data_IF_057944503263
#
_entry.id   IF_057944503263
#
_cell.length_a   1.000
_cell.length_b   1.000
_cell.length_c   1.000
_cell.angle_alpha   90.00
_cell.angle_beta   90.00
_cell.angle_gamma   90.00
#
_symmetry.space_group_name_H-M   'P 1'
#
loop_
_entity.id
_entity.type
_entity.pdbx_description
1 polymer ?
#
# COMPACT_ATOMS: atom_id res chain seq x y z
N UNK A 1 0.86 15.81 26.23
CA UNK A 1 1.54 15.99 25.68
C UNK A 1 0.73 16.71 24.45
N UNK A 2 0.69 17.48 23.72
CA UNK A 2 -0.42 18.17 22.79
C UNK A 2 0.76 17.73 21.52
N UNK A 3 0.11 16.72 20.64
CA UNK A 3 0.78 17.01 18.96
C UNK A 3 0.22 17.49 18.00
N UNK A 4 1.37 17.88 16.72
CA UNK A 4 2.83 17.28 16.84
C UNK A 4 3.32 18.32 18.15
N UNK A 5 4.43 18.30 18.13
CA UNK A 5 5.47 18.44 18.95
C UNK A 5 6.13 19.56 18.48
N UNK A 6 6.47 19.79 17.01
CA UNK A 6 7.27 20.86 16.29
C UNK A 6 6.72 20.97 14.84
N UNK A 7 5.33 21.75 14.93
CA UNK A 7 4.26 21.85 13.88
C UNK A 7 4.95 22.43 12.76
N UNK A 8 5.99 23.07 13.30
CA UNK A 8 6.27 24.32 11.70
C UNK A 8 7.10 23.41 10.85
N UNK A 9 7.67 22.34 11.62
CA UNK A 9 9.22 21.39 10.72
C UNK A 9 8.69 20.57 9.99
N UNK A 10 9.28 21.19 8.53
CA UNK A 10 9.65 20.66 7.23
C UNK A 10 9.66 19.05 7.33
N UNK A 11 8.79 18.29 7.35
CA UNK A 11 9.09 16.79 7.35
C UNK A 11 9.89 16.60 5.91
N UNK A 12 9.03 16.34 4.87
CA UNK A 12 9.17 15.65 3.70
C UNK A 12 8.95 16.96 2.65
N UNK A 13 9.79 17.03 1.39
CA UNK A 13 9.80 17.71 0.24
C UNK A 13 10.09 17.22 -1.07
N UNK A 14 9.20 17.08 -2.01
CA UNK A 14 9.77 16.70 -3.30
C UNK A 14 8.88 17.39 -4.50
N UNK A 15 8.85 16.71 -5.42
CA UNK A 15 8.56 17.86 -6.73
C UNK A 15 6.95 17.77 -6.34
N UNK A 16 5.94 17.26 -5.70
CA UNK A 16 4.91 17.04 -5.43
C UNK A 16 4.61 18.12 -4.13
N UNK A 17 5.57 18.19 -3.46
CA UNK A 17 5.33 19.41 -2.10
C UNK A 17 6.59 20.24 -2.24
N UNK A 18 6.81 21.02 -3.68
CA UNK A 18 7.83 21.84 -2.94
C UNK A 18 7.86 23.10 -2.19
N UNK A 19 7.37 22.91 -1.01
CA UNK A 19 7.21 24.17 0.05
C UNK A 19 7.53 22.86 0.64
N UNK A 20 7.77 21.86 1.03
CA UNK A 20 7.12 20.42 1.69
C UNK A 20 6.22 20.52 2.52
N UNK A 21 6.05 19.27 3.43
CA UNK A 21 4.70 19.03 4.42
C UNK A 21 5.51 19.08 5.69
N UNK A 22 4.78 19.34 6.66
CA UNK A 22 5.45 19.61 7.37
C UNK A 22 4.55 19.13 8.57
N UNK A 23 5.17 18.37 10.15
CA UNK A 23 4.41 17.41 11.00
C UNK A 23 2.93 17.91 11.11
N UNK A 24 2.24 19.16 11.42
CA UNK A 24 1.54 19.69 11.05
C UNK A 24 0.01 18.92 10.14
N UNK A 25 0.68 19.18 8.95
CA UNK A 25 -0.32 18.46 7.55
C UNK A 25 -0.32 16.72 7.82
N UNK A 26 0.35 16.68 7.92
CA UNK A 26 0.61 14.81 8.24
C UNK A 26 -0.39 14.84 9.45
N UNK A 27 0.31 15.38 10.24
CA UNK A 27 -0.90 15.05 11.42
C UNK A 27 -2.33 15.07 11.54
N UNK A 28 -2.79 16.27 11.11
CA UNK A 28 -4.31 16.38 10.58
C UNK A 28 -4.62 15.71 9.55
N UNK A 29 -3.65 15.26 8.79
CA UNK A 29 -4.37 14.45 7.81
C UNK A 29 -4.79 13.03 8.68
N UNK A 30 -4.11 12.57 8.94
CA UNK A 30 -4.35 11.39 9.88
C UNK A 30 -5.49 11.54 10.96
N UNK A 31 -5.63 12.49 11.45
CA UNK A 31 -6.80 12.48 12.32
C UNK A 31 -7.83 13.05 11.51
N UNK A 32 -7.99 13.31 10.40
CA UNK A 32 -8.86 12.99 9.84
C UNK A 32 -9.61 11.41 9.13
N UNK A 33 -8.41 10.94 8.67
CA UNK A 33 -8.71 9.14 8.43
C UNK A 33 -8.14 8.48 9.57
N UNK A 34 -8.26 9.01 10.57
CA UNK A 34 -8.12 8.16 12.42
C UNK A 34 -9.42 6.93 12.55
N UNK A 35 -10.66 6.81 11.51
CA UNK A 35 -11.11 5.93 11.63
C UNK A 35 -11.16 4.79 10.82
N UNK A 36 -10.78 5.39 9.41
CA UNK A 36 -10.17 4.20 8.70
C UNK A 36 -9.16 3.78 8.78
N UNK A 37 -8.09 4.48 9.09
CA UNK A 37 -6.87 3.82 9.61
C UNK A 37 -6.60 2.44 10.47
N UNK A 38 -7.93 3.07 11.52
CA UNK A 38 -7.85 1.82 13.04
C UNK A 38 -9.07 0.80 12.03
N UNK A 39 -9.77 0.93 11.38
CA UNK A 39 -10.42 -0.21 11.07
C UNK A 39 -9.54 -0.95 9.76
N UNK A 40 -8.79 -0.60 8.96
CA UNK A 40 -8.17 -1.21 8.07
C UNK A 40 -6.83 -2.02 8.54
N UNK A 41 -6.05 -1.19 9.76
CA UNK A 41 -4.67 -1.63 11.20
C UNK A 41 -5.95 -3.09 12.06
N UNK A 42 -7.23 -2.76 12.02
CA UNK A 42 -7.56 -3.67 13.40
C UNK A 42 -7.11 -4.93 12.83
N UNK A 43 -7.01 -5.53 14.30
CA UNK A 43 -5.79 -6.80 15.10
C UNK A 43 -4.98 -7.33 13.69
N UNK A 44 -4.67 -6.30 13.33
CA UNK A 44 -3.06 -6.31 12.07
C UNK A 44 -1.75 -5.71 13.48
N UNK A 45 -1.03 -6.50 12.98
CA UNK A 45 0.59 -6.11 13.02
C UNK A 45 0.91 -4.66 12.40
N UNK A 46 1.63 -3.48 12.48
CA UNK A 46 2.16 -2.43 11.78
C UNK A 46 3.52 -1.97 12.14
N UNK A 47 3.72 -1.48 11.10
CA UNK A 47 5.05 -1.12 10.62
C UNK A 47 5.19 0.38 10.01
N UNK A 48 5.75 1.54 10.59
CA UNK A 48 5.60 3.01 10.61
C UNK A 48 7.14 2.89 9.83
N UNK A 49 7.28 4.14 9.16
CA UNK A 49 7.70 4.91 8.37
C UNK A 49 7.87 6.54 9.55
N UNK A 50 9.24 6.36 10.19
CA UNK A 50 8.76 7.29 10.96
C UNK A 50 10.60 8.94 10.27
N UNK A 51 9.67 9.66 9.89
CA UNK A 51 10.67 10.60 9.63
C UNK A 51 11.51 11.28 10.71
N UNK A 52 12.76 10.53 10.72
CA UNK A 52 13.22 11.30 12.13
C UNK A 52 14.18 12.89 11.41
N UNK A 53 14.12 13.19 10.75
CA UNK A 53 14.77 14.32 9.42
C UNK A 53 14.03 14.57 8.35
N UNK A 54 14.20 15.32 7.49
CA UNK A 54 14.46 16.14 6.35
C UNK A 54 14.22 14.22 5.25
N UNK A 55 13.18 14.01 4.53
CA UNK A 55 13.26 12.76 3.45
C UNK A 55 13.63 11.89 4.22
N UNK A 56 14.21 11.66 5.52
CA UNK A 56 14.92 10.61 5.97
C UNK A 56 14.15 10.08 7.01
N UNK A 57 13.83 8.90 6.84
CA UNK A 57 12.82 8.20 7.12
C UNK A 57 13.80 6.86 8.39
N UNK A 58 13.47 6.11 9.40
CA UNK A 58 13.69 4.94 10.17
C UNK A 58 12.65 4.09 10.01
N UNK A 59 12.82 2.71 9.96
CA UNK A 59 11.65 2.17 10.27
C UNK A 59 10.97 0.93 11.70
N UNK A 60 9.84 1.43 11.78
CA UNK A 60 10.28 1.01 13.39
C UNK A 60 8.37 -0.40 13.20
N UNK A 61 9.24 -1.24 13.68
CA UNK A 61 7.89 -2.85 14.18
C UNK A 61 7.79 -3.27 15.23
N UNK A 62 8.35 -3.01 16.17
CA UNK A 62 8.48 -3.70 17.55
C UNK A 62 8.80 -2.12 18.28
N UNK A 63 7.27 -2.44 19.62
CA UNK A 63 7.61 -1.51 20.48
C UNK A 63 7.74 -2.33 22.12
N UNK A 64 8.95 -2.31 22.67
CA UNK A 64 9.36 -3.10 24.10
C UNK A 64 9.19 -4.87 23.49
N UNK A 65 9.81 -4.87 22.23
CA UNK A 65 9.98 -6.38 22.00
C UNK A 65 8.49 -6.88 21.28
N UNK A 66 7.28 -6.34 21.33
CA UNK A 66 6.31 -6.47 21.11
C UNK A 66 6.22 -6.07 19.86
N UNK A 67 5.15 -6.79 18.55
CA UNK A 67 4.36 -5.88 17.47
C UNK A 67 4.06 -5.25 17.86
N UNK A 68 3.57 -3.96 17.20
CA UNK A 68 2.77 -2.99 17.45
C UNK A 68 1.44 -2.86 16.45
N UNK A 69 0.66 -2.87 17.24
CA UNK A 69 -0.81 -3.27 16.83
C UNK A 69 -1.70 -1.69 16.87
N UNK A 70 -2.14 -1.02 16.10
CA UNK A 70 -3.10 0.28 16.56
C UNK A 70 -4.09 -0.10 16.79
N UNK A 71 -4.49 0.80 17.99
CA UNK A 71 -5.71 1.05 18.68
C UNK A 71 -6.21 2.39 19.28
N UNK A 72 -7.44 2.49 19.63
CA UNK A 72 -7.95 4.18 19.87
C UNK A 72 -6.62 5.18 21.04
N UNK A 73 -6.47 3.63 22.31
CA UNK A 73 -5.96 4.25 22.91
C UNK A 73 -4.26 4.87 22.84
N UNK A 74 -3.33 4.07 21.94
CA UNK A 74 -2.38 4.70 20.80
C UNK A 74 -2.26 5.20 19.79
N UNK A 75 -3.42 5.60 18.99
CA UNK A 75 -3.05 6.18 18.02
C UNK A 75 -2.58 7.35 17.91
N UNK A 76 -3.50 8.47 18.70
CA UNK A 76 -2.69 9.90 19.33
C UNK A 76 -1.01 9.78 19.63
N UNK A 77 -0.53 8.43 20.18
CA UNK A 77 0.51 8.44 21.28
C UNK A 77 1.68 8.36 19.51
N UNK A 78 1.14 7.99 18.88
CA UNK A 78 2.25 7.30 17.84
C UNK A 78 2.10 7.47 16.40
N UNK A 79 0.82 8.48 16.48
CA UNK A 79 0.90 9.55 15.41
C UNK A 79 1.23 11.00 15.44
N UNK A 80 2.50 11.47 15.26
CA UNK A 80 2.95 12.97 15.46
C UNK A 80 3.07 13.55 14.34
N UNK A 81 3.04 13.47 13.44
CA UNK A 81 3.13 13.88 12.28
C UNK A 81 4.39 13.88 11.62
N UNK A 82 5.21 12.85 12.64
CA UNK A 82 6.61 12.07 12.17
C UNK A 82 6.25 11.00 11.58
N UNK A 83 5.22 10.04 12.00
CA UNK A 83 4.36 8.61 11.32
C UNK A 83 4.02 9.25 9.78
N UNK A 84 4.98 8.90 8.76
CA UNK A 84 4.41 9.15 7.41
C UNK A 84 3.92 7.86 6.79
N UNK A 85 4.17 7.02 6.79
CA UNK A 85 3.51 5.92 6.30
C UNK A 85 3.18 4.81 7.15
N UNK A 86 2.13 3.88 7.08
CA UNK A 86 1.57 2.91 7.69
C UNK A 86 1.70 1.88 6.86
N UNK A 87 2.03 0.33 6.99
CA UNK A 87 2.05 -0.67 6.21
C UNK A 87 1.36 -1.43 7.38
N UNK A 88 0.46 -2.17 7.15
CA UNK A 88 -0.10 -3.15 7.77
C UNK A 88 0.68 -4.98 7.32
N UNK A 89 0.55 -5.30 8.39
CA UNK A 89 1.55 -6.94 7.80
C UNK A 89 -0.06 -8.15 7.54
N UNK A 90 0.08 -9.22 6.54
CA UNK A 90 -0.97 -10.06 6.42
C UNK A 90 -0.04 -11.62 7.16
N UNK A 91 -2.02 -11.55 7.25
CA UNK A 91 -1.76 -12.72 8.33
C UNK A 91 -2.00 -14.34 8.08
N UNK A 92 -1.67 -15.19 8.65
CA UNK A 92 -1.20 -16.64 8.59
C UNK A 92 -2.53 -16.86 7.39
N UNK A 93 -3.81 -16.19 7.72
CA UNK A 93 -4.94 -16.73 6.97
C UNK A 93 -5.55 -15.20 7.03
N UNK A 94 -6.38 -15.04 5.02
CA UNK A 94 -6.45 -13.98 5.04
C UNK A 94 -7.73 -14.10 3.21
N UNK A 95 -8.92 -13.55 3.69
CA UNK A 95 -9.96 -13.71 2.67
C UNK A 95 -9.20 -12.75 2.01
N UNK A 96 -8.44 -12.40 1.27
CA UNK A 96 -7.43 -11.66 0.42
C UNK A 96 -6.31 -12.06 0.24
N UNK A 97 -5.46 -11.62 -1.86
CA UNK A 97 -4.54 -11.24 -2.10
C UNK A 97 -3.87 -10.47 -2.47
N UNK A 98 -2.84 -9.90 -2.75
CA UNK A 98 -2.25 -8.77 -3.38
C UNK A 98 -1.76 -8.92 -4.12
N UNK A 99 -1.69 -8.61 -5.80
CA UNK A 99 -0.54 -8.13 -6.89
C UNK A 99 -0.19 -6.98 -6.79
N UNK A 100 0.86 -6.33 -6.68
CA UNK A 100 2.02 -5.29 -6.45
C UNK A 100 2.19 -5.41 -7.75
N UNK A 101 2.23 -4.24 -8.55
CA UNK A 101 2.09 -3.27 -9.67
C UNK A 101 2.96 -2.44 -9.44
N UNK A 102 4.25 -2.84 -9.89
CA UNK A 102 4.96 -1.03 -9.76
C UNK A 102 6.11 -1.40 -11.28
N UNK A 103 6.02 -0.13 -11.94
CA UNK A 103 7.16 0.24 -12.52
C UNK A 103 7.14 1.54 -12.75
N UNK A 104 8.55 2.09 -12.99
CA UNK A 104 8.99 3.31 -13.04
C UNK A 104 8.34 4.31 -14.13
N UNK A 105 7.40 3.79 -15.34
CA UNK A 105 6.42 4.26 -16.11
C UNK A 105 5.15 4.31 -15.79
N UNK A 106 4.50 5.33 -14.88
CA UNK A 106 3.29 4.99 -14.71
C UNK A 106 2.03 4.92 -15.71
N UNK A 107 2.12 5.60 -16.94
CA UNK A 107 1.25 4.72 -18.07
C UNK A 107 1.51 3.35 -18.37
N UNK A 108 2.40 3.10 -18.08
CA UNK A 108 2.78 1.30 -17.94
C UNK A 108 2.10 0.97 -17.04
N UNK A 109 2.88 1.19 -16.08
CA UNK A 109 1.85 0.56 -14.67
C UNK A 109 0.27 0.66 -14.46
N UNK A 110 -0.33 1.70 -15.14
CA UNK A 110 -2.34 1.87 -15.20
C UNK A 110 -2.27 0.72 -16.18
N UNK A 111 -1.78 0.22 -17.39
CA UNK A 111 -1.80 -0.61 -18.59
C UNK A 111 -2.15 -2.08 -18.18
N UNK A 112 -0.62 -2.60 -17.31
CA UNK A 112 -0.73 -3.45 -16.38
C UNK A 112 -1.60 -3.79 -15.58
N UNK A 113 -2.24 -2.61 -14.63
CA UNK A 113 -3.13 -3.27 -13.98
C UNK A 113 -4.57 -2.96 -14.36
N UNK A 114 -4.72 -2.53 -15.42
CA UNK A 114 -6.05 -2.75 -16.31
C UNK A 114 -5.83 -3.99 -16.66
N UNK A 115 -4.80 -5.00 -17.33
CA UNK A 115 -4.92 -5.92 -17.99
C UNK A 115 -5.16 -6.80 -16.83
N UNK A 116 -4.05 -6.93 -15.82
CA UNK A 116 -4.42 -7.64 -14.72
C UNK A 116 -5.75 -8.12 -13.76
N UNK A 117 -5.85 -7.10 -13.66
CA UNK A 117 -7.95 -6.64 -13.10
C UNK A 117 -8.60 -7.47 -14.23
N UNK A 118 -8.80 -7.22 -15.33
CA UNK A 118 -9.39 -7.92 -16.24
C UNK A 118 -9.58 -9.58 -16.12
N UNK A 119 -7.98 -9.77 -16.42
CA UNK A 119 -7.74 -11.13 -16.68
C UNK A 119 -8.17 -12.19 -14.98
N UNK A 120 -7.73 -11.91 -14.45
CA UNK A 120 -7.75 -11.73 -12.99
C UNK A 120 -9.59 -11.85 -12.46
N UNK A 121 -10.37 -10.96 -12.48
CA UNK A 121 -12.00 -10.99 -12.70
C UNK A 121 -12.72 -11.92 -13.27
N UNK A 122 -12.28 -12.09 -14.55
CA UNK A 122 -12.59 -13.13 -15.48
C UNK A 122 -12.17 -14.61 -15.47
N UNK A 123 -10.95 -14.79 -15.47
CA UNK A 123 -10.13 -16.04 -15.24
C UNK A 123 -9.99 -16.76 -13.50
N UNK A 124 -9.93 -16.20 -12.42
CA UNK A 124 -9.59 -16.71 -11.41
C UNK A 124 -11.16 -16.76 -10.70
N UNK A 125 -11.27 -17.97 -10.62
CA UNK A 125 -12.89 -18.53 -10.37
C UNK A 125 -12.98 -18.31 -8.50
N UNK A 126 -11.86 -18.05 -8.03
CA UNK A 126 -12.06 -17.90 -6.60
C UNK A 126 -11.77 -16.85 -5.90
N UNK A 127 -11.72 -15.43 -6.89
CA UNK A 127 -11.96 -13.95 -6.73
C UNK A 127 -13.28 -13.91 -6.73
N UNK A 128 -13.68 -12.99 -5.60
CA UNK A 128 -15.15 -12.11 -5.34
C UNK A 128 -15.25 -11.07 -5.96
N UNK A 129 -13.95 -10.26 -5.65
CA UNK A 129 -14.12 -9.02 -6.03
C UNK A 129 -12.66 -8.19 -6.34
N UNK A 130 -12.38 -7.50 -7.14
CA UNK A 130 -11.34 -6.63 -6.79
C UNK A 130 -11.48 -5.10 -6.49
N UNK A 131 -10.16 -4.80 -5.41
CA UNK A 131 -9.90 -3.32 -5.45
C UNK A 131 -9.07 -2.95 -5.84
N UNK A 132 -8.48 -1.81 -6.94
CA UNK A 132 -7.24 -1.28 -6.73
C UNK A 132 -6.61 -0.15 -6.14
N UNK A 133 -5.87 -0.15 -5.31
CA UNK A 133 -5.02 0.60 -4.72
C UNK A 133 -4.22 1.52 -5.12
N UNK A 134 -4.41 2.78 -5.32
CA UNK A 134 -2.82 3.40 -5.45
C UNK A 134 -2.12 3.29 -4.28
N UNK A 135 -0.61 3.17 -4.28
CA UNK A 135 0.38 2.78 -3.35
C UNK A 135 0.65 4.34 -2.82
N UNK A 136 0.62 5.54 -3.34
CA UNK A 136 1.38 6.40 -3.40
C UNK A 136 2.78 7.17 -4.04
N UNK A 137 2.73 5.98 -4.81
CA UNK A 137 4.42 5.78 -5.49
C UNK A 137 4.25 5.95 -7.20
N UNK A 138 5.05 4.74 -7.68
CA UNK A 138 4.42 4.62 -9.13
C UNK A 138 3.67 2.95 -9.14
N UNK A 139 3.38 2.60 -8.55
CA UNK A 139 2.89 1.09 -8.44
C UNK A 139 1.46 1.09 -8.04
N UNK A 140 0.37 0.25 -8.26
CA UNK A 140 -0.65 0.25 -7.67
C UNK A 140 -0.96 -1.24 -7.00
N UNK A 141 -1.81 -1.62 -6.09
CA UNK A 141 -1.72 -2.77 -5.49
C UNK A 141 -3.12 -3.53 -6.04
N UNK A 142 -3.63 -4.59 -6.29
CA UNK A 142 -4.83 -5.33 -6.68
C UNK A 142 -5.13 -6.03 -5.50
N UNK A 143 -5.93 -5.58 -4.70
CA UNK A 143 -6.52 -6.71 -3.29
C UNK A 143 -7.19 -7.29 -4.01
N UNK A 144 -7.20 -8.59 -4.43
CA UNK A 144 -7.70 -10.19 -4.88
C UNK A 144 -8.83 -10.28 -3.52
N UNK A 145 -10.08 -9.71 -3.85
CA UNK A 145 -10.96 -10.14 -2.42
C UNK A 145 -11.56 -11.90 -2.72
N UNK A 146 -10.75 -12.66 -1.94
CA UNK A 146 -11.71 -14.45 -1.88
C UNK A 146 -13.07 -14.34 -1.44
N UNK A 147 -13.44 -15.20 -1.86
CA UNK A 147 -15.15 -16.11 -1.86
C UNK A 147 -15.05 -16.44 -0.32
N UNK A 148 -14.01 -16.97 0.17
CA UNK A 148 -13.22 -17.30 1.77
C UNK A 148 -12.27 -17.01 2.33
N UNK A 149 -11.63 -17.33 3.50
CA UNK A 149 -10.74 -17.41 4.00
C UNK A 149 -9.56 -18.79 3.42
N UNK A 150 -8.06 -18.57 3.44
CA UNK A 150 -6.83 -19.51 2.69
C UNK A 150 -5.96 -19.15 3.07
N UNK A 151 -5.13 -20.53 3.46
CA UNK A 151 -3.63 -20.01 3.94
C UNK A 151 -3.00 -18.67 2.93
N UNK A 152 -1.69 -17.99 3.18
CA UNK A 152 -1.68 -16.98 2.29
C UNK A 152 -0.26 -17.21 1.73
N UNK A 153 0.28 -18.20 1.91
CA UNK A 153 1.29 -18.72 1.71
C UNK A 153 0.84 -19.87 0.28
N UNK A 154 -0.02 -20.73 0.74
CA UNK A 154 -1.28 -21.49 -0.67
C UNK A 154 -1.85 -20.73 -1.49
N UNK A 155 -2.23 -19.61 -1.14
CA UNK A 155 -2.42 -18.41 -1.84
C UNK A 155 -1.60 -18.13 -2.89
N UNK A 156 -0.43 -17.21 -2.63
CA UNK A 156 0.58 -16.95 -3.15
C UNK A 156 0.84 -18.24 -4.59
N UNK A 157 1.48 -19.67 -4.08
CA UNK A 157 1.55 -20.48 -5.09
C UNK A 157 0.49 -20.66 -5.66
N UNK A 158 -1.15 -20.77 -5.27
CA UNK A 158 -2.04 -20.65 -6.90
C UNK A 158 -1.75 -19.99 -7.37
N UNK A 159 -1.91 -18.40 -7.31
CA UNK A 159 -2.55 -17.16 -7.95
C UNK A 159 -0.96 -17.63 -9.00
N UNK A 160 0.58 -17.85 -8.14
CA UNK A 160 1.52 -17.48 -9.78
C UNK A 160 1.49 -18.84 -10.38
N UNK A 161 1.27 -20.14 -9.83
CA UNK A 161 2.07 -21.27 -10.76
C UNK A 161 0.30 -21.43 -11.54
N UNK A 162 -1.04 -21.61 -10.89
CA UNK A 162 -2.04 -21.99 -11.87
C UNK A 162 -2.52 -21.24 -12.63
N UNK A 163 -2.51 -19.73 -12.29
CA UNK A 163 -3.31 -18.54 -12.91
C UNK A 163 -2.04 -17.82 -13.58
N UNK A 164 -1.37 -16.98 -13.27
CA UNK A 164 -0.33 -15.83 -13.50
C UNK A 164 0.59 -16.96 -14.23
N UNK A 165 1.08 -17.72 -14.43
CA UNK A 165 2.48 -18.20 -15.17
C UNK A 165 1.66 -19.42 -16.10
N UNK A 166 0.36 -19.23 -15.84
CA UNK A 166 -0.75 -20.02 -17.03
C UNK A 166 -1.10 -19.00 -18.43
N UNK A 167 -1.52 -17.87 -18.17
CA UNK A 167 -1.95 -16.77 -18.65
C UNK A 167 -1.02 -16.09 -19.84
N UNK A 168 -1.80 -15.33 -20.75
CA UNK A 168 -1.35 -14.79 -21.95
C UNK A 168 -0.67 -12.91 -21.05
N UNK A 169 -0.45 -12.93 -19.61
CA UNK A 169 -0.30 -11.49 -19.21
C UNK A 169 1.70 -12.33 -19.21
N UNK A 170 2.03 -13.48 -19.06
CA UNK A 170 3.44 -13.97 -19.35
C UNK A 170 3.80 -13.33 -20.02
N UNK A 171 3.68 -13.21 -21.19
CA UNK A 171 4.37 -12.87 -22.42
C UNK A 171 4.54 -11.57 -22.61
N UNK A 172 3.49 -10.64 -21.49
CA UNK A 172 3.59 -8.92 -22.14
C UNK A 172 4.19 -8.59 -20.62
N UNK A 173 4.15 -9.08 -19.75
CA UNK A 173 4.63 -8.71 -18.09
C UNK A 173 5.76 -9.89 -17.39
N UNK A 174 6.47 -9.35 -16.83
CA UNK A 174 7.20 -9.57 -15.43
C UNK A 174 6.43 -10.46 -14.54
N UNK A 175 6.62 -12.13 -13.72
CA UNK A 175 5.81 -12.57 -12.84
C UNK A 175 6.76 -13.17 -11.53
N UNK A 176 6.36 -12.36 -10.57
CA UNK A 176 7.12 -13.20 -9.49
C UNK A 176 8.64 -13.00 -9.27
N UNK A 177 9.65 -12.29 -10.93
CA UNK A 177 10.99 -12.33 -10.90
C UNK A 177 11.23 -11.21 -10.21
N UNK A 178 12.76 -10.88 -10.17
CA UNK A 178 13.56 -9.60 -10.23
C UNK A 178 12.94 -8.75 -11.46
N UNK A 179 12.46 -7.71 -10.61
CA UNK A 179 12.48 -6.58 -11.19
C UNK A 179 13.26 -6.03 -12.59
N UNK A 180 12.67 -5.92 -14.45
CA UNK A 180 13.70 -5.45 -15.10
C UNK A 180 13.09 -3.04 -15.32
N UNK A 181 14.01 -3.04 -15.84
CA UNK A 181 13.80 -2.12 -16.83
C UNK A 181 13.00 -1.13 -17.62
N UNK A 182 12.07 -2.55 -18.14
CA UNK A 182 11.88 -2.18 -19.49
C UNK A 182 10.49 -2.65 -19.65
N UNK A 183 10.36 -4.01 -18.57
CA UNK A 183 9.07 -4.46 -18.61
C UNK A 183 8.21 -4.33 -17.34
N UNK A 184 6.93 -3.94 -17.13
CA UNK A 184 6.35 -3.88 -15.81
C UNK A 184 6.68 -5.15 -15.13
N UNK A 185 6.42 -5.20 -13.61
CA UNK A 185 6.56 -6.53 -12.55
C UNK A 185 4.93 -7.03 -12.03
N UNK A 186 4.61 -7.71 -11.91
CA UNK A 186 3.59 -8.37 -11.01
C UNK A 186 4.09 -9.01 -10.01
N UNK A 187 4.37 -9.25 -8.86
CA UNK A 187 5.31 -9.24 -7.53
C UNK A 187 3.62 -9.84 -6.51
N UNK A 188 4.36 -10.75 -6.06
CA UNK A 188 3.23 -11.46 -4.90
C UNK A 188 3.92 -11.55 -3.29
N UNK A 189 5.24 -10.78 -3.78
CA UNK A 189 6.07 -11.01 -2.42
C UNK A 189 5.40 -10.59 -1.14
N UNK A 190 4.47 -10.16 -1.04
CA UNK A 190 3.28 -9.40 0.33
C UNK A 190 2.66 -10.75 0.48
N UNK A 191 1.94 -11.31 -0.53
CA UNK A 191 1.55 -12.80 0.10
C UNK A 191 2.15 -14.28 0.76
N UNK A 192 2.50 -13.24 1.84
CA UNK A 192 3.23 -14.29 2.97
C UNK A 192 2.27 -13.93 4.61
N UNK A 193 2.99 -15.05 5.24
CA UNK A 193 3.09 -14.67 6.94
C UNK A 193 3.85 -13.14 7.04
N UNK A 194 3.16 -11.92 7.48
CA UNK A 194 4.01 -11.36 8.12
C UNK A 194 4.40 -10.49 6.89
N UNK A 195 4.04 -10.35 5.71
CA UNK A 195 4.16 -9.71 4.43
C UNK A 195 3.73 -8.49 4.52
N UNK A 196 4.12 -7.32 4.03
CA UNK A 196 3.92 -5.97 4.75
C UNK A 196 3.40 -5.57 3.15
N UNK A 197 2.17 -4.52 3.16
CA UNK A 197 1.62 -3.98 2.27
C UNK A 197 0.94 -2.56 2.77
N UNK A 198 1.23 -1.56 2.08
CA UNK A 198 0.73 -0.08 2.61
C UNK A 198 -0.95 0.02 3.00
N UNK A 199 -1.24 0.46 4.04
CA UNK A 199 -2.75 0.32 4.80
C UNK A 199 -2.99 1.28 3.89
N UNK A 200 -4.69 1.26 3.49
CA UNK A 200 -5.65 2.54 2.66
C UNK A 200 -5.83 3.36 3.63
N UNK A 201 -5.78 4.66 3.22
CA UNK A 201 -5.54 5.85 4.19
C UNK A 201 -4.27 5.71 4.38
N UNK A 202 -3.03 5.54 4.34
CA UNK A 202 -2.17 5.89 4.65
C UNK A 202 -1.19 6.76 4.03
N UNK A 203 -0.32 7.70 4.05
CA UNK A 203 0.45 8.25 3.31
C UNK A 203 1.61 7.00 2.96
N UNK A 204 2.47 7.67 1.65
CA UNK A 204 3.72 6.86 1.05
C UNK A 204 5.05 7.50 1.73
N UNK A 205 6.33 7.25 1.32
CA UNK A 205 7.16 7.71 1.90
C UNK A 205 7.25 9.21 1.01
N UNK A 206 6.28 9.66 -0.17
CA UNK A 206 6.32 10.47 -0.75
C UNK A 206 5.30 11.25 -0.50
N UNK A 207 4.73 11.40 0.77
CA UNK A 207 3.53 11.98 1.41
C UNK A 207 2.21 11.55 0.64
N UNK A 208 2.32 10.93 -0.07
CA UNK A 208 0.85 10.85 -1.28
C UNK A 208 -0.12 10.05 -0.97
N UNK A 209 -1.13 9.85 -0.63
CA UNK A 209 -2.34 8.89 -0.22
C UNK A 209 -2.23 7.45 -1.13
N UNK A 210 -2.13 6.16 -0.42
CA UNK A 210 -2.78 5.29 -0.34
C UNK A 210 -4.35 5.15 -0.54
N UNK A 211 -5.19 5.58 -1.83
CA UNK A 211 -6.04 5.31 -1.93
C UNK A 211 -6.62 4.09 -2.99
N UNK A 212 -8.05 3.71 -2.40
CA UNK A 212 -9.17 3.17 -3.48
C UNK A 212 -9.22 4.10 -5.18
N UNK A 213 -8.97 3.34 -6.29
CA UNK A 213 -9.64 4.55 -7.63
C UNK A 213 -10.26 3.22 -8.48
N UNK A 214 -11.72 3.28 -8.47
CA UNK A 214 -12.00 2.49 -9.39
C UNK A 214 -11.83 2.35 -10.44
N UNK A 215 -12.12 0.99 -11.24
CA UNK A 215 -11.41 0.91 -12.36
C UNK A 215 -11.20 1.50 -13.73
N UNK A 216 -12.69 2.41 -14.03
CA UNK A 216 -12.91 3.73 -14.43
C UNK A 216 -12.15 4.77 -14.59
N UNK A 217 -11.67 4.84 -13.39
CA UNK A 217 -10.96 6.43 -13.06
C UNK A 217 -9.37 5.70 -13.47
N UNK A 218 -8.66 4.73 -13.21
CA UNK A 218 -7.63 3.77 -13.53
C UNK A 218 -7.02 4.93 -14.64
N UNK A 219 -7.50 4.76 -15.91
CA UNK A 219 -6.74 5.54 -17.23
C UNK A 219 -6.37 7.22 -16.91
N UNK A 220 -7.30 7.85 -16.27
CA UNK A 220 -7.10 9.25 -16.04
C UNK A 220 -6.76 9.47 -14.80
N UNK A 221 -6.25 8.56 -13.76
CA UNK A 221 -5.66 9.14 -12.49
C UNK A 221 -4.58 9.72 -12.92
N UNK A 222 -3.82 10.67 -11.83
CA UNK A 222 -2.89 11.18 -12.07
C UNK A 222 -2.53 11.03 -10.74
N UNK A 223 -0.97 10.84 -10.14
CA UNK A 223 -0.81 11.29 -9.03
C UNK A 223 -0.49 12.33 -8.23
N UNK A 224 -1.24 13.61 -8.86
CA UNK A 224 -1.46 14.21 -8.21
C UNK A 224 -2.72 14.37 -7.62
N UNK A 225 -4.00 13.99 -8.35
CA UNK A 225 -4.79 13.27 -7.35
C UNK A 225 -5.00 12.71 -5.52
N UNK A 226 -3.70 12.00 -5.49
CA UNK A 226 -2.98 11.80 -3.85
C UNK A 226 -2.84 12.75 -3.35
N UNK A 227 -2.67 13.80 -3.60
CA UNK A 227 -1.56 15.18 -2.44
C UNK A 227 -2.76 14.93 -1.14
N UNK A 228 -1.64 15.36 -0.05
CA UNK A 228 -2.51 16.27 0.95
C UNK A 228 -2.65 17.79 0.99
N UNK A 229 -3.80 17.97 1.41
CA UNK A 229 -3.51 19.70 1.25
C UNK A 229 -2.66 20.48 2.01
#
# INVERSE_FOLDING_TARGET
MTYPEHEKTIVLKNNFYPSGLKEIDIWNYYQENKSLILEETKNRNVMFFIFVDLNKSIILRKKENKYIQLNKNNFDKLITGRTVSIHSSMRSQENFGILDIDFHNFEKTKQCTEDVYQYAMNHIPIIKNIKIRYTGKDGFHLFLHFKKKYNIDSIRTLLLNQFLLKSHLKEKYTIGFRRTTETPNIDLSSNKNEGNFITLGSLSVFGLRCMEISFDQLKIFQKINAKIK
#
